data_IF_554303442618
#
_entry.id   IF_554303442618
#
_cell.length_a   1.000
_cell.length_b   1.000
_cell.length_c   1.000
_cell.angle_alpha   90.00
_cell.angle_beta   90.00
_cell.angle_gamma   90.00
#
_symmetry.space_group_name_H-M   'P 1'
#
loop_
_entity.id
_entity.type
_entity.pdbx_description
1 polymer ?
#
# COMPACT_ATOMS: atom_id res chain seq x y z
N UNK A 1 15.52 15.19 -20.96
CA UNK A 1 15.65 15.41 -20.28
C UNK A 1 15.30 15.32 -20.14
N UNK A 2 14.54 15.14 -19.96
CA UNK A 2 14.51 15.07 -19.56
C UNK A 2 14.06 15.04 -19.33
N UNK A 3 14.23 14.71 -19.50
CA UNK A 3 13.68 14.98 -19.18
C UNK A 3 13.04 14.37 -18.75
N UNK A 4 13.07 14.34 -18.89
CA UNK A 4 13.45 14.70 -18.56
C UNK A 4 12.53 14.16 -18.20
N UNK A 5 12.91 14.46 -17.70
CA UNK A 5 12.48 14.02 -17.67
C UNK A 5 12.00 13.85 -17.14
N UNK A 6 12.21 14.00 -17.27
CA UNK A 6 11.52 13.70 -16.60
C UNK A 6 11.06 13.49 -16.40
N UNK A 7 10.79 13.48 -16.64
CA UNK A 7 10.44 13.68 -16.04
C UNK A 7 10.07 12.69 -15.53
N UNK A 8 10.08 12.61 -15.66
CA UNK A 8 9.54 12.98 -15.09
C UNK A 8 8.81 12.48 -14.76
N UNK A 9 8.54 12.94 -15.03
CA UNK A 9 8.06 13.08 -15.18
C UNK A 9 7.48 12.62 -15.64
N UNK A 10 7.59 12.73 -15.45
CA UNK A 10 6.37 11.99 -15.33
C UNK A 10 5.95 11.79 -15.46
N UNK A 11 6.80 11.14 -16.23
CA UNK A 11 6.13 10.54 -15.87
C UNK A 11 5.37 10.14 -14.75
N UNK A 12 5.67 10.62 -14.48
CA UNK A 12 4.66 10.36 -13.37
C UNK A 12 3.31 11.19 -13.97
N UNK A 13 3.36 12.24 -14.64
CA UNK A 13 1.89 12.57 -14.87
C UNK A 13 1.34 11.53 -15.46
N UNK A 14 0.05 11.96 -15.46
CA UNK A 14 -0.84 10.17 -15.04
C UNK A 14 -1.15 9.51 -14.47
N UNK A 15 0.17 9.24 -13.79
CA UNK A 15 0.76 8.15 -12.76
C UNK A 15 -0.10 8.58 -11.23
N UNK A 16 -0.95 7.82 -10.80
CA UNK A 16 -1.25 7.99 -9.58
C UNK A 16 -1.36 7.37 -8.43
N UNK A 17 -0.01 6.86 -8.26
CA UNK A 17 1.02 6.27 -7.73
C UNK A 17 2.13 6.14 -7.47
N UNK A 18 2.86 5.72 -6.90
CA UNK A 18 4.45 6.07 -7.01
C UNK A 18 5.29 4.58 -7.36
N UNK A 19 5.17 4.58 -8.08
CA UNK A 19 6.16 3.43 -8.93
C UNK A 19 6.94 2.56 -8.58
N UNK A 20 7.92 3.63 -7.86
CA UNK A 20 9.22 2.95 -7.27
C UNK A 20 8.35 2.41 -5.80
N UNK A 21 7.32 2.99 -5.26
CA UNK A 21 7.05 1.93 -3.80
C UNK A 21 6.63 1.03 -4.54
N UNK A 22 5.80 0.71 -5.67
CA UNK A 22 5.00 -0.02 -6.04
C UNK A 22 6.35 -1.69 -6.35
N UNK A 23 6.89 -1.05 -6.80
CA UNK A 23 8.03 -1.82 -6.81
C UNK A 23 9.19 -2.92 -5.37
N UNK A 24 8.71 -1.81 -4.81
CA UNK A 24 9.84 -2.08 -3.47
C UNK A 24 8.90 -3.02 -2.95
N UNK A 25 7.35 -2.65 -2.95
CA UNK A 25 6.16 -3.53 -2.34
C UNK A 25 6.09 -5.07 -3.12
N UNK A 26 6.62 -4.94 -4.53
CA UNK A 26 6.66 -6.36 -5.52
C UNK A 26 7.74 -7.25 -4.75
N UNK A 27 8.92 -6.45 -4.62
CA UNK A 27 10.25 -7.36 -4.08
C UNK A 27 9.76 -7.77 -2.18
N UNK A 28 8.59 -7.12 -1.76
CA UNK A 28 8.36 -7.91 -0.43
C UNK A 28 7.61 -9.08 -0.70
N UNK A 29 6.98 -9.00 -1.30
CA UNK A 29 5.95 -10.03 -1.64
C UNK A 29 6.36 -11.23 -3.42
N UNK A 30 7.50 -11.07 -3.40
CA UNK A 30 7.76 -11.58 -4.80
C UNK A 30 8.06 -13.04 -4.04
N UNK A 31 7.68 -13.52 -3.22
CA UNK A 31 8.22 -14.85 -2.34
C UNK A 31 6.59 -15.23 -1.91
N UNK A 32 5.83 -14.83 -2.18
CA UNK A 32 4.29 -15.04 -1.71
C UNK A 32 3.73 -15.47 -2.70
N UNK A 33 2.93 -16.42 -2.72
CA UNK A 33 1.90 -17.85 -3.79
C UNK A 33 0.79 -16.30 -3.40
N UNK A 34 0.28 -16.45 -5.24
CA UNK A 34 -1.46 -15.94 -4.63
C UNK A 34 -1.68 -14.80 -4.79
N UNK A 35 -0.18 -13.69 -5.36
CA UNK A 35 -0.10 -12.84 -5.26
C UNK A 35 -0.85 -11.73 -6.36
N UNK A 36 -1.72 -11.04 -6.62
CA UNK A 36 -1.97 -10.90 -7.91
C UNK A 36 -1.88 -8.81 -8.01
N UNK A 37 -1.89 -8.32 -8.91
CA UNK A 37 -1.88 -6.94 -9.12
C UNK A 37 -3.12 -6.38 -9.58
N UNK A 38 -3.72 -5.40 -9.43
CA UNK A 38 -5.05 -4.73 -9.95
C UNK A 38 -5.22 -2.95 -9.13
N UNK A 39 -5.10 -2.37 -10.80
CA UNK A 39 -5.19 -0.96 -10.62
C UNK A 39 -6.81 -0.21 -10.23
N UNK A 40 -6.86 0.53 -8.78
CA UNK A 40 -8.17 0.40 -8.63
C UNK A 40 -8.09 1.94 -8.09
N UNK A 41 -9.17 2.67 -8.01
CA UNK A 41 -9.31 4.09 -7.57
C UNK A 41 -8.15 4.94 -8.26
N UNK A 42 -7.54 4.70 -9.02
CA UNK A 42 -5.79 5.76 -9.63
C UNK A 42 -5.10 5.19 -8.89
N UNK A 43 -4.74 3.94 -8.06
CA UNK A 43 -3.95 3.41 -7.10
C UNK A 43 -3.70 1.71 -7.79
N UNK A 44 -2.88 1.31 -7.16
CA UNK A 44 -2.42 -0.14 -7.38
C UNK A 44 -2.49 -0.70 -5.95
N UNK A 45 -3.29 -2.17 -6.17
CA UNK A 45 -4.11 -2.44 -5.31
C UNK A 45 -3.06 -4.47 -5.11
N UNK A 46 -2.30 -4.69 -4.03
CA UNK A 46 -2.00 -5.99 -4.07
C UNK A 46 -2.54 -7.24 -3.53
N UNK A 47 -3.13 -8.27 -4.14
CA UNK A 47 -4.05 -8.75 -3.70
C UNK A 47 -3.66 -9.97 -3.02
N UNK A 48 -3.65 -10.84 -2.02
CA UNK A 48 -3.26 -12.18 -1.98
C UNK A 48 -4.59 -13.10 -1.41
N UNK A 49 -4.51 -14.22 -2.57
CA UNK A 49 -6.05 -15.19 -2.63
C UNK A 49 -7.02 -14.35 -2.87
N UNK A 50 -7.06 -13.30 -3.34
CA UNK A 50 -7.85 -12.52 -4.10
C UNK A 50 -8.46 -11.38 -2.75
N UNK A 51 -7.68 -11.36 -1.63
CA UNK A 51 -8.11 -10.21 -0.88
C UNK A 51 -7.36 -8.93 -1.05
N UNK A 52 -7.87 -7.97 -1.02
CA UNK A 52 -6.75 -6.74 -0.61
C UNK A 52 -5.99 -6.93 0.96
N UNK A 53 -4.41 -6.64 0.34
CA UNK A 53 -3.24 -7.01 1.33
C UNK A 53 -2.81 -5.45 1.71
N UNK A 54 -2.25 -5.02 0.61
CA UNK A 54 -1.29 -3.51 0.51
C UNK A 54 -1.69 -3.27 -1.12
N UNK A 55 -1.55 -1.93 -0.63
CA UNK A 55 -1.24 -0.74 -1.91
C UNK A 55 -0.61 0.48 -2.00
N UNK A 56 -0.30 0.82 -3.42
CA UNK A 56 -0.24 2.03 -3.06
C UNK A 56 -0.82 3.36 -4.22
N UNK A 57 -0.89 4.15 -3.35
CA UNK A 57 -1.87 5.36 -3.45
C UNK A 57 -0.80 6.49 -3.57
N UNK A 58 -1.08 7.51 -4.20
CA UNK A 58 0.03 8.28 -4.15
C UNK A 58 1.48 8.11 -4.38
N UNK A 59 2.15 8.40 -3.26
CA UNK A 59 2.99 8.05 -2.87
C UNK A 59 2.83 7.42 -1.36
N UNK A 60 1.77 6.59 -0.83
CA UNK A 60 1.65 6.38 0.22
C UNK A 60 1.15 4.48 0.22
N UNK A 61 1.70 4.15 1.23
CA UNK A 61 1.72 2.83 1.40
C UNK A 61 0.07 2.65 1.67
N UNK A 62 -0.72 1.61 1.43
CA UNK A 62 -2.25 1.23 1.72
C UNK A 62 -1.92 -0.40 2.03
N UNK A 63 -2.10 -0.31 3.83
CA UNK A 63 -2.06 -1.43 4.32
C UNK A 63 -3.20 -1.92 5.25
N UNK A 64 -3.87 -2.98 4.66
CA UNK A 64 -5.06 -3.89 5.51
C UNK A 64 -4.67 -4.67 6.82
N UNK A 65 -4.79 -4.02 8.03
CA UNK A 65 -4.26 -4.32 9.03
C UNK A 65 -5.19 -4.86 10.20
N UNK A 66 -6.71 -4.39 9.63
CA UNK A 66 -8.00 -4.80 10.44
C UNK A 66 -8.22 -3.48 11.62
N UNK A 67 -9.21 -3.70 11.70
CA UNK A 67 -10.30 -2.51 12.75
C UNK A 67 -9.15 -2.68 14.43
N UNK A 68 -9.06 -4.08 14.81
CA UNK A 68 -8.46 -4.25 16.70
C UNK A 68 -7.18 -3.15 16.45
N UNK A 69 -6.48 -3.04 15.09
CA UNK A 69 -4.99 -2.35 15.48
C UNK A 69 -5.35 -1.07 14.73
N UNK A 70 -6.29 -0.32 14.78
CA UNK A 70 -6.44 0.90 13.92
C UNK A 70 -5.39 1.78 14.63
N UNK A 71 -5.77 1.71 16.67
CA UNK A 71 -6.14 2.87 17.02
C UNK A 71 -4.44 3.21 17.07
N UNK A 72 -3.46 1.52 17.40
CA UNK A 72 -2.12 1.57 17.59
C UNK A 72 -1.34 2.01 16.35
N UNK A 73 -2.04 1.56 15.01
CA UNK A 73 -1.11 2.07 14.37
C UNK A 73 -1.24 3.05 13.82
N UNK A 74 -2.33 4.35 13.78
CA UNK A 74 -2.53 5.66 13.59
C UNK A 74 -2.02 6.48 14.43
N UNK A 75 -1.54 5.87 15.67
CA UNK A 75 -0.73 6.58 16.43
C UNK A 75 0.67 6.81 16.66
N UNK A 76 1.05 6.14 15.34
CA UNK A 76 2.61 6.08 14.77
C UNK A 76 2.57 7.54 13.90
N UNK A 77 3.72 8.00 13.64
CA UNK A 77 4.02 9.44 12.70
C UNK A 77 3.49 8.69 11.53
N UNK A 78 3.01 9.85 10.67
CA UNK A 78 3.14 9.38 9.20
C UNK A 78 1.95 8.37 8.98
N UNK A 79 0.96 7.97 9.78
CA UNK A 79 -0.03 6.92 9.24
C UNK A 79 -1.47 7.48 9.30
N UNK A 80 -2.63 7.36 8.76
CA UNK A 80 -3.50 7.57 8.94
C UNK A 80 -4.62 6.77 8.01
N UNK A 81 -6.09 7.28 8.42
CA UNK A 81 -7.03 6.15 8.34
C UNK A 81 -6.95 6.38 6.84
N UNK A 82 -7.23 5.23 6.05
CA UNK A 82 -7.58 5.21 4.70
C UNK A 82 -8.82 5.44 3.96
N UNK A 83 -9.06 7.07 3.26
CA UNK A 83 -10.24 7.97 3.20
C UNK A 83 -10.19 7.96 1.85
N UNK A 84 -11.16 7.42 1.32
CA UNK A 84 -11.16 7.28 -0.32
C UNK A 84 -12.51 8.40 -0.83
N UNK A 85 -13.52 8.44 -0.02
CA UNK A 85 -14.84 9.44 -0.24
C UNK A 85 -15.20 10.29 0.74
N UNK A 86 -14.38 10.44 1.62
CA UNK A 86 -14.78 10.99 2.78
C UNK A 86 -14.88 10.42 4.04
N UNK A 87 -14.85 9.36 3.64
CA UNK A 87 -15.11 8.27 4.82
C UNK A 87 -14.24 7.25 5.09
N UNK A 88 -13.95 7.36 6.55
CA UNK A 88 -12.91 6.32 6.56
C UNK A 88 -13.00 4.69 6.45
N UNK A 89 -11.99 4.48 5.80
CA UNK A 89 -12.48 2.59 5.58
C UNK A 89 -11.60 2.16 6.65
N UNK A 90 -12.50 1.01 7.19
CA UNK A 90 -12.43 0.77 8.72
C UNK A 90 -11.37 -0.62 8.55
N UNK A 91 -10.18 -0.26 9.20
CA UNK A 91 -9.17 -1.57 9.12
C UNK A 91 -7.89 -1.62 7.78
N UNK A 92 -8.21 -0.35 7.15
CA UNK A 92 -7.32 0.15 6.19
C UNK A 92 -6.62 1.32 6.88
N UNK A 93 -5.11 1.91 6.61
CA UNK A 93 -4.38 2.37 7.35
C UNK A 93 -3.90 3.05 5.49
N UNK A 94 -3.09 4.51 5.67
CA UNK A 94 -2.34 4.99 4.65
C UNK A 94 -1.14 5.23 5.44
N UNK A 95 0.27 4.72 5.00
CA UNK A 95 1.61 5.10 5.62
C UNK A 95 2.25 6.27 4.64
N UNK A 96 2.88 6.94 5.09
CA UNK A 96 3.30 8.53 4.07
C UNK A 96 4.93 7.38 3.84
N UNK A 97 5.36 7.80 2.48
CA UNK A 97 6.22 7.66 2.47
C UNK A 97 7.74 7.31 3.16
N UNK A 98 7.38 8.68 3.37
CA UNK A 98 8.52 9.66 4.35
C UNK A 98 9.06 8.76 5.63
N UNK A 99 8.21 8.10 6.20
CA UNK A 99 8.25 6.64 6.84
C UNK A 99 8.29 5.66 6.45
N UNK A 100 8.69 4.88 5.40
CA UNK A 100 8.57 4.18 5.01
C UNK A 100 10.44 3.24 4.22
N UNK A 101 10.93 3.56 5.23
CA UNK A 101 12.45 3.04 4.96
C UNK A 101 11.72 1.46 4.95
N UNK A 102 12.91 0.50 4.18
CA UNK A 102 12.92 -0.57 4.21
C UNK A 102 11.91 -1.64 5.01
N UNK A 103 12.95 -1.62 6.79
CA UNK A 103 12.19 -1.99 7.81
C UNK A 103 10.89 -2.12 7.84
N UNK A 104 10.35 -0.44 7.90
CA UNK A 104 9.18 -0.26 7.92
C UNK A 104 8.20 -0.90 7.21
N UNK A 105 8.52 -0.77 5.51
CA UNK A 105 7.55 -1.43 4.75
C UNK A 105 7.48 -3.00 4.90
N UNK A 106 9.24 -3.57 4.79
CA UNK A 106 8.56 -5.13 5.53
C UNK A 106 7.80 -5.49 6.82
N UNK A 107 7.69 -4.66 8.27
CA UNK A 107 6.64 -4.66 9.01
C UNK A 107 5.46 -3.91 8.63
N UNK A 108 4.58 -3.28 7.72
CA UNK A 108 3.78 -3.19 7.27
C UNK A 108 3.00 -4.01 6.22
N UNK A 109 3.55 -4.83 5.00
CA UNK A 109 3.76 -5.40 4.43
C UNK A 109 3.17 -6.86 5.35
N UNK A 110 4.25 -7.27 6.16
CA UNK A 110 3.80 -8.40 7.11
C UNK A 110 2.96 -8.23 8.24
N UNK A 111 2.16 -7.28 8.30
CA UNK A 111 1.00 -7.43 9.33
C UNK A 111 0.03 -7.36 8.37
N UNK A 112 0.13 -6.41 7.18
CA UNK A 112 -1.23 -7.06 6.46
C UNK A 112 -1.19 -8.25 6.16
N UNK A 113 0.03 -8.99 5.72
CA UNK A 113 -0.20 -10.04 5.12
C UNK A 113 -0.50 -10.94 6.18
N UNK A 114 -0.19 -10.75 7.51
CA UNK A 114 -0.68 -11.71 8.57
C UNK A 114 -2.08 -11.20 9.34
N UNK A 115 -2.52 -10.14 8.80
CA UNK A 115 -3.91 -10.04 9.08
C UNK A 115 -4.91 -10.77 7.74
N UNK A 116 -4.64 -10.78 6.52
CA UNK A 116 -5.39 -11.35 5.41
C UNK A 116 -5.28 -12.56 5.66
N UNK A 117 -4.05 -13.35 6.03
CA UNK A 117 -4.28 -14.85 6.35
C UNK A 117 -5.07 -15.27 7.35
N UNK A 118 -5.62 -14.78 8.36
CA UNK A 118 -6.65 -15.09 9.38
C UNK A 118 -8.17 -15.26 8.67
N UNK A 119 -8.20 -14.30 7.26
CA UNK A 119 -9.59 -14.56 6.90
C UNK A 119 -10.18 -15.52 5.89
N UNK A 120 -11.42 -15.86 5.63
CA UNK A 120 -11.82 -17.10 5.10
C UNK A 120 -11.69 -16.63 3.75
N UNK A 121 -11.00 -17.42 2.78
CA UNK A 121 -11.05 -17.76 1.67
C UNK A 121 -12.10 -17.29 0.86
N UNK A 122 -11.61 -16.23 -0.50
CA UNK A 122 -12.25 -15.95 -1.41
C UNK A 122 -12.98 -16.42 -2.29
#
# INVERSE_FOLDING_TARGET
MGAGWFGWASTIRGMAFDELLADRVRTCLQQVAGVSEKKVFGGLAFLTGGHLTVGVYGDGLIARIGAQDMDAATAEPGVRPFDMTGRPMRGIVVVDSAVLGDTALDRWVGQARSYVAGLPPK
#
